data_IF_979695316914
#
_entry.id   IF_979695316914
#
_cell.length_a   1.000
_cell.length_b   1.000
_cell.length_c   1.000
_cell.angle_alpha   90.00
_cell.angle_beta   90.00
_cell.angle_gamma   90.00
#
_symmetry.space_group_name_H-M   'P 1'
#
loop_
_entity.id
_entity.type
_entity.pdbx_description
1 polymer ?
#
# COMPACT_ATOMS: atom_id res chain seq x y z
N UNK A 1 -10.76 20.71 10.27
CA UNK A 1 -10.73 19.79 9.15
C UNK A 1 -9.01 19.64 8.82
N UNK A 2 -9.24 17.96 8.82
CA UNK A 2 -8.28 17.38 8.74
C UNK A 2 -7.60 17.31 7.71
N UNK A 3 -5.97 17.25 7.25
CA UNK A 3 -5.61 17.27 6.03
C UNK A 3 -5.67 16.53 5.02
N UNK A 4 -6.22 15.32 5.01
CA UNK A 4 -6.72 14.31 4.08
C UNK A 4 -8.36 14.54 3.68
N UNK A 5 -8.71 15.20 4.31
CA UNK A 5 -10.70 16.19 3.48
C UNK A 5 -10.33 16.48 2.50
N UNK A 6 -9.04 16.97 2.30
CA UNK A 6 -8.45 17.67 1.13
C UNK A 6 -7.56 16.78 0.29
N UNK A 7 -7.23 15.96 0.57
CA UNK A 7 -5.31 15.48 -0.57
C UNK A 7 -6.23 14.83 -1.32
N UNK A 8 -4.76 15.15 -2.52
CA UNK A 8 -4.79 14.47 -3.44
C UNK A 8 -3.26 13.18 -3.43
N UNK A 9 -3.65 12.46 -3.78
CA UNK A 9 -2.20 11.53 -3.43
C UNK A 9 -1.82 11.54 -4.78
N UNK A 10 -0.40 11.11 -4.79
CA UNK A 10 0.36 10.23 -6.08
C UNK A 10 0.87 9.20 -4.76
N UNK A 11 0.92 8.23 -5.77
CA UNK A 11 1.05 6.83 -5.62
C UNK A 11 2.24 5.94 -6.03
N UNK A 12 3.00 5.87 -5.76
CA UNK A 12 4.70 5.29 -5.89
C UNK A 12 4.73 3.80 -5.28
N UNK A 13 5.20 3.48 -6.54
CA UNK A 13 5.75 1.80 -6.05
C UNK A 13 7.50 1.99 -6.08
N UNK A 14 7.56 2.09 -5.17
CA UNK A 14 9.19 2.51 -5.30
C UNK A 14 10.41 1.88 -5.64
N UNK A 15 10.15 0.42 -5.77
CA UNK A 15 11.14 -0.08 -6.00
C UNK A 15 10.85 -0.74 -7.78
N UNK A 16 9.77 -0.70 -8.34
CA UNK A 16 9.42 -0.58 -9.96
C UNK A 16 10.00 0.55 -9.98
N UNK A 17 9.55 2.19 -9.66
CA UNK A 17 10.30 2.94 -10.29
C UNK A 17 11.45 3.48 -9.95
N UNK A 18 12.16 3.00 -9.14
CA UNK A 18 13.68 3.08 -9.22
C UNK A 18 13.93 1.74 -10.17
N UNK A 19 13.24 1.03 -10.52
CA UNK A 19 14.85 0.06 -11.29
C UNK A 19 15.39 -1.35 -10.43
N UNK A 20 15.05 -1.07 -9.24
CA UNK A 20 15.33 -2.25 -8.61
C UNK A 20 15.22 -3.70 -8.65
N UNK A 21 16.07 -4.93 -8.61
CA UNK A 21 16.03 -5.69 -8.85
C UNK A 21 14.93 -6.74 -7.95
N UNK A 22 13.97 -7.64 -8.68
CA UNK A 22 12.89 -7.90 -7.93
C UNK A 22 13.17 -8.80 -6.82
N UNK A 23 14.58 -9.55 -6.57
CA UNK A 23 15.36 -10.08 -5.45
C UNK A 23 15.73 -9.43 -4.72
N UNK A 24 15.91 -9.25 -3.42
CA UNK A 24 16.92 -8.69 -2.76
C UNK A 24 18.24 -9.17 -2.61
N UNK A 25 19.16 -8.63 -3.60
CA UNK A 25 20.71 -9.04 -3.80
C UNK A 25 21.26 -8.75 -2.32
N UNK A 26 21.03 -8.00 -1.32
CA UNK A 26 21.45 -7.43 -0.15
C UNK A 26 22.84 -6.51 -0.70
N UNK A 27 22.31 -5.66 -2.07
CA UNK A 27 23.19 -4.24 -2.14
C UNK A 27 22.41 -2.94 -1.53
N UNK A 28 23.00 -1.94 -1.29
CA UNK A 28 22.61 -0.85 -0.89
C UNK A 28 22.81 -0.05 -1.90
N UNK A 29 20.91 0.91 -2.53
CA UNK A 29 20.62 1.49 -3.56
C UNK A 29 21.09 2.67 -3.15
N UNK A 30 21.11 3.78 -3.93
CA UNK A 30 21.32 5.57 -4.18
C UNK A 30 19.97 5.97 -5.18
N UNK A 31 18.35 5.27 -4.47
CA UNK A 31 17.46 6.11 -5.45
C UNK A 31 16.41 7.22 -4.82
N UNK A 32 17.33 8.03 -3.63
CA UNK A 32 16.10 8.72 -3.23
C UNK A 32 16.52 10.03 -3.90
N UNK A 33 17.34 10.27 -4.87
CA UNK A 33 17.22 11.77 -5.32
C UNK A 33 16.04 11.24 -6.70
N UNK A 34 15.86 10.68 -7.07
CA UNK A 34 14.92 9.97 -8.57
C UNK A 34 13.37 10.24 -7.60
N UNK A 35 13.52 9.27 -5.97
CA UNK A 35 11.89 9.55 -5.33
C UNK A 35 11.46 11.14 -5.18
N UNK A 36 12.74 11.92 -4.89
CA UNK A 36 12.60 13.24 -4.56
C UNK A 36 11.94 13.96 -5.67
N UNK A 37 12.70 14.33 -7.44
CA UNK A 37 12.34 14.80 -8.45
C UNK A 37 10.88 13.70 -8.49
N UNK A 38 10.23 12.74 -8.48
CA UNK A 38 9.18 12.39 -8.55
C UNK A 38 7.67 13.38 -7.33
N UNK A 39 8.08 13.65 -6.15
CA UNK A 39 7.89 13.85 -4.97
C UNK A 39 7.35 15.83 -5.55
N UNK A 40 8.38 16.40 -6.24
CA UNK A 40 8.33 17.71 -6.85
C UNK A 40 7.54 17.27 -8.21
N UNK A 41 7.66 16.56 -9.04
CA UNK A 41 6.51 16.15 -10.36
C UNK A 41 5.05 15.73 -9.71
N UNK A 42 4.83 15.36 -8.12
CA UNK A 42 3.61 14.67 -7.59
C UNK A 42 3.03 16.60 -7.28
N UNK A 43 3.64 17.43 -6.67
CA UNK A 43 3.60 18.48 -6.20
C UNK A 43 3.10 19.57 -7.39
N UNK A 44 3.62 19.61 -8.25
CA UNK A 44 3.36 20.20 -9.88
C UNK A 44 2.49 20.18 -10.32
N UNK A 45 1.29 18.88 -10.43
CA UNK A 45 0.32 18.64 -10.59
C UNK A 45 -0.59 18.67 -9.75
N UNK A 46 0.13 19.09 -8.44
CA UNK A 46 -1.26 19.72 -8.14
C UNK A 46 -1.50 18.47 -6.68
N UNK A 47 -0.43 17.02 -6.34
CA UNK A 47 -0.77 16.24 -5.47
C UNK A 47 -0.44 16.79 -4.21
N UNK A 48 -0.84 16.57 -2.85
CA UNK A 48 -0.64 17.38 -2.02
C UNK A 48 -0.16 16.17 -0.62
N UNK A 49 -0.06 14.71 -1.10
CA UNK A 49 0.28 13.55 -0.31
C UNK A 49 0.65 12.71 -1.62
N UNK A 50 1.60 12.19 -0.71
CA UNK A 50 2.68 10.63 -1.50
C UNK A 50 2.02 9.27 -0.52
N UNK A 51 1.79 8.76 -1.22
CA UNK A 51 1.61 7.07 -0.83
C UNK A 51 2.93 6.51 -1.72
N UNK A 52 4.11 5.92 -0.71
CA UNK A 52 4.91 4.97 -0.92
C UNK A 52 4.83 3.76 -0.29
N UNK A 53 5.05 2.92 -1.68
CA UNK A 53 4.71 1.66 -0.57
C UNK A 53 5.24 0.22 -1.79
N UNK A 54 5.40 -0.89 -1.19
CA UNK A 54 5.86 -1.20 0.09
C UNK A 54 7.43 -0.62 -0.03
N UNK A 55 7.77 -0.25 1.41
CA UNK A 55 8.88 0.60 1.59
C UNK A 55 9.73 0.20 2.32
N UNK A 56 9.23 -0.96 3.01
CA UNK A 56 10.19 -1.52 4.45
C UNK A 56 11.38 -2.77 3.77
N UNK A 57 12.08 -3.44 4.35
CA UNK A 57 12.93 -4.35 4.30
C UNK A 57 12.48 -5.62 3.93
N UNK A 58 12.70 -5.98 2.67
CA UNK A 58 11.53 -7.28 2.16
C UNK A 58 13.26 -8.46 1.27
N UNK A 59 12.36 -9.41 1.34
CA UNK A 59 13.25 -10.80 0.59
C UNK A 59 13.14 -10.20 -0.75
N UNK A 60 11.66 -10.05 -1.26
CA UNK A 60 11.68 -9.89 -3.05
C UNK A 60 10.59 -8.24 -3.16
N UNK A 61 9.35 -8.79 -3.48
CA UNK A 61 8.80 -7.91 -4.33
C UNK A 61 8.04 -6.41 -2.94
N UNK A 62 8.40 -6.66 -1.77
CA UNK A 62 8.18 -5.50 -0.82
C UNK A 62 7.30 -6.23 -0.25
N UNK A 63 6.18 -6.96 -0.30
CA UNK A 63 5.11 -7.73 0.85
C UNK A 63 5.79 -8.77 1.32
N UNK A 64 6.48 -9.28 1.23
CA UNK A 64 7.48 -9.83 2.19
C UNK A 64 8.32 -9.83 3.23
N UNK A 65 7.82 -8.95 3.97
CA UNK A 65 8.82 -8.25 4.69
C UNK A 65 9.50 -8.77 5.72
N UNK A 66 10.70 -8.58 5.85
CA UNK A 66 12.16 -9.00 6.81
C UNK A 66 12.55 -8.40 8.08
N UNK A 67 12.29 -6.74 7.47
CA UNK A 67 12.27 -6.01 8.99
C UNK A 67 11.54 -4.50 8.64
N UNK A 68 10.60 -4.54 9.73
CA UNK A 68 9.93 -2.94 9.49
C UNK A 68 10.38 -2.15 9.96
N UNK A 69 12.08 -1.88 10.40
CA UNK A 69 12.71 -1.04 10.75
C UNK A 69 13.63 -0.27 9.77
N UNK A 70 13.49 -1.14 9.28
CA UNK A 70 14.75 -0.37 7.95
C UNK A 70 13.94 -0.41 6.58
N UNK A 71 14.23 0.71 5.74
CA UNK A 71 14.15 0.81 4.44
C UNK A 71 14.76 0.21 3.60
N UNK A 72 13.70 -0.78 2.46
CA UNK A 72 14.30 -1.79 1.88
C UNK A 72 15.61 -0.84 1.29
N UNK A 73 16.67 -1.86 1.56
CA UNK A 73 18.12 -1.27 1.12
C UNK A 73 18.85 -1.08 -0.24
N UNK A 74 17.49 -1.87 -1.17
CA UNK A 74 17.93 -1.77 -2.69
C UNK A 74 17.19 -0.21 -3.06
N UNK A 75 16.33 0.50 -2.37
CA UNK A 75 16.19 1.85 -1.96
C UNK A 75 17.41 3.26 -1.69
N UNK A 76 17.63 2.57 -0.69
CA UNK A 76 18.88 3.55 0.14
C UNK A 76 18.79 2.78 1.54
N UNK A 77 18.84 4.04 2.31
CA UNK A 77 19.03 4.27 4.07
C UNK A 77 17.87 5.08 4.83
N UNK A 78 17.51 4.13 6.08
CA UNK A 78 16.54 5.23 7.08
C UNK A 78 16.59 6.53 6.74
N UNK A 79 17.86 7.20 6.49
CA UNK A 79 18.44 8.63 6.75
C UNK A 79 17.91 9.45 5.51
N UNK A 80 17.90 8.21 4.62
CA UNK A 80 17.90 9.34 2.98
C UNK A 80 16.02 8.92 3.00
N UNK A 81 15.39 8.18 3.38
CA UNK A 81 13.48 7.99 3.65
C UNK A 81 13.43 9.57 5.05
N UNK A 82 13.98 9.48 6.07
CA UNK A 82 13.89 10.71 6.73
C UNK A 82 14.33 11.97 6.05
N UNK A 83 14.74 12.16 5.44
CA UNK A 83 15.63 13.58 4.21
C UNK A 83 14.00 13.77 3.07
N UNK A 84 13.73 12.67 2.60
CA UNK A 84 12.73 12.60 1.70
C UNK A 84 11.40 12.92 2.03
N UNK A 85 10.88 12.81 3.73
CA UNK A 85 9.86 13.38 4.15
C UNK A 85 10.38 14.49 4.71
N UNK A 86 11.26 14.94 5.06
CA UNK A 86 11.72 16.56 5.13
C UNK A 86 11.28 17.31 4.06
N UNK A 87 11.84 16.85 3.16
CA UNK A 87 12.28 17.61 1.59
C UNK A 87 9.65 17.92 1.56
N UNK A 88 9.44 16.47 1.33
CA UNK A 88 8.05 16.52 1.00
C UNK A 88 7.25 17.50 2.46
N UNK A 89 7.30 17.42 3.31
CA UNK A 89 6.64 18.01 4.26
C UNK A 89 6.93 19.86 4.24
N UNK A 90 8.57 20.11 4.03
CA UNK A 90 9.28 21.36 3.40
C UNK A 90 8.42 22.09 2.26
N UNK A 91 7.47 21.16 1.42
CA UNK A 91 6.68 21.47 -0.19
C UNK A 91 5.54 21.04 0.58
N UNK A 92 4.88 21.18 1.66
CA UNK A 92 3.48 21.02 2.16
C UNK A 92 2.83 19.50 1.50
N UNK A 93 3.94 18.70 1.21
CA UNK A 93 3.58 17.08 0.71
C UNK A 93 3.20 16.22 2.02
N UNK A 94 2.15 15.77 2.32
CA UNK A 94 2.19 14.92 3.10
C UNK A 94 2.43 13.23 2.54
N UNK A 95 3.23 12.39 3.85
CA UNK A 95 3.98 11.16 3.40
C UNK A 95 3.15 10.02 3.79
N UNK A 96 2.47 9.18 3.38
CA UNK A 96 2.08 7.39 3.74
C UNK A 96 2.83 6.43 3.51
N UNK A 97 3.04 5.31 4.09
CA UNK A 97 3.48 3.90 4.03
C UNK A 97 3.14 3.20 4.02
N UNK A 98 3.01 1.74 3.50
CA UNK A 98 2.38 0.35 3.85
C UNK A 98 2.93 -0.09 5.07
N UNK A 99 1.65 -0.57 5.82
CA UNK A 99 1.22 -1.06 6.80
C UNK A 99 1.44 -2.75 6.79
N UNK A 100 2.50 -3.69 6.20
CA UNK A 100 1.76 -5.10 5.59
C UNK A 100 1.83 -5.66 7.62
N UNK A 101 0.91 -5.78 8.16
CA UNK A 101 0.62 -6.11 9.53
C UNK A 101 -0.12 -7.71 9.40
N UNK A 102 -0.55 -8.08 8.57
CA UNK A 102 -1.21 -9.73 8.28
C UNK A 102 0.05 -10.81 7.87
N UNK A 103 1.09 -10.50 7.76
CA UNK A 103 1.88 -11.59 7.04
C UNK A 103 3.52 -10.75 7.20
N UNK A 104 4.56 -11.84 7.12
CA UNK A 104 5.54 -11.47 7.04
C UNK A 104 6.30 -11.96 6.36
N UNK A 105 7.80 -11.60 5.72
CA UNK A 105 8.18 -12.48 4.82
C UNK A 105 9.03 -13.63 5.49
N UNK A 106 9.95 -15.02 4.72
CA UNK A 106 10.38 -15.98 5.80
C UNK A 106 11.41 -15.65 6.74
N UNK A 107 12.28 -14.72 6.11
CA UNK A 107 13.06 -14.17 6.22
C UNK A 107 13.58 -12.98 7.96
N UNK A 108 12.32 -13.13 7.80
CA UNK A 108 11.84 -12.13 9.49
C UNK A 108 12.27 -12.98 10.38
N UNK A 109 12.87 -12.12 11.82
CA UNK A 109 14.01 -13.19 12.49
C UNK A 109 12.97 -13.76 13.60
N UNK A 110 11.55 -13.87 14.04
CA UNK A 110 10.52 -14.55 14.45
C UNK A 110 10.15 -16.02 13.63
N UNK A 111 10.06 -15.79 12.48
CA UNK A 111 10.17 -17.10 11.88
C UNK A 111 11.12 -17.76 11.18
N UNK A 112 12.36 -16.93 11.40
CA UNK A 112 14.10 -18.12 11.41
C UNK A 112 14.00 -18.19 12.66
N UNK A 113 13.14 -17.84 13.96
CA UNK A 113 13.49 -18.24 15.02
C UNK A 113 12.70 -19.76 14.99
N UNK A 114 11.37 -19.96 14.35
CA UNK A 114 10.48 -21.42 14.64
C UNK A 114 11.46 -21.92 13.44
N UNK A 115 12.54 -21.52 12.30
CA UNK A 115 12.90 -22.40 11.66
C UNK A 115 14.05 -22.88 12.48
N UNK A 116 14.81 -22.82 13.38
CA UNK A 116 15.79 -22.77 14.14
C UNK A 116 15.59 -24.13 14.96
N UNK A 117 14.44 -23.29 15.99
CA UNK A 117 14.58 -23.55 17.28
C UNK A 117 13.26 -24.55 17.65
N UNK A 118 12.08 -24.51 16.49
CA UNK A 118 11.38 -25.30 16.34
C UNK A 118 10.00 -25.14 17.14
N UNK A 119 9.54 -26.66 17.76
CA UNK A 119 8.83 -26.21 19.37
C UNK A 119 9.23 -25.35 20.68
N UNK A 120 10.82 -25.53 20.68
CA UNK A 120 11.55 -24.33 21.25
C UNK A 120 11.38 -22.95 21.11
N UNK A 121 10.59 -22.54 19.90
CA UNK A 121 10.84 -20.83 19.68
C UNK A 121 10.10 -20.37 20.79
N UNK A 122 10.40 -19.11 20.74
CA UNK A 122 9.56 -18.56 21.75
C UNK A 122 8.58 -17.72 21.24
N UNK A 123 8.62 -17.64 19.42
CA UNK A 123 7.79 -17.02 18.50
C UNK A 123 6.66 -17.96 18.17
N UNK A 124 6.54 -18.84 18.23
CA UNK A 124 5.65 -20.44 17.44
C UNK A 124 4.74 -19.55 17.72
N UNK A 125 4.01 -19.16 18.36
CA UNK A 125 2.76 -18.31 18.77
C UNK A 125 2.67 -16.88 17.73
N UNK A 126 3.13 -16.46 17.65
CA UNK A 126 3.25 -14.96 16.92
C UNK A 126 2.81 -15.32 15.28
N UNK A 127 2.52 -16.46 15.11
CA UNK A 127 2.27 -16.83 13.19
C UNK A 127 1.19 -18.34 13.96
N UNK A 128 0.19 -17.70 12.95
CA UNK A 128 -1.22 -18.87 12.64
C UNK A 128 -1.24 -20.10 12.77
N UNK A 129 -1.55 -21.19 13.37
CA UNK A 129 -1.68 -22.77 13.12
C UNK A 129 -0.34 -23.64 12.59
N UNK A 130 1.06 -23.03 13.16
CA UNK A 130 2.40 -22.98 13.37
C UNK A 130 2.23 -25.33 13.54
N UNK A 131 2.38 -25.87 12.76
CA UNK A 131 2.12 -27.13 12.97
C UNK A 131 3.24 -28.08 13.07
N UNK A 132 4.35 -28.40 13.68
CA UNK A 132 5.28 -28.96 13.58
C UNK A 132 5.12 -30.80 13.23
N UNK A 133 3.96 -31.33 12.58
CA UNK A 133 3.66 -32.50 12.57
C UNK A 133 3.39 -32.38 10.84
N UNK A 134 3.11 -31.21 10.33
CA UNK A 134 3.22 -30.82 8.78
C UNK A 134 4.31 -30.46 7.76
N UNK A 135 4.80 -29.72 6.91
CA UNK A 135 5.52 -29.63 5.96
C UNK A 135 4.60 -28.62 5.15
N UNK A 136 5.46 -27.72 4.26
CA UNK A 136 5.24 -26.87 3.40
C UNK A 136 6.03 -27.38 1.91
N UNK A 137 6.45 -26.20 0.97
CA UNK A 137 6.69 -26.38 -0.42
C UNK A 137 8.32 -26.39 0.16
N UNK A 138 8.83 -25.30 0.99
CA UNK A 138 10.15 -25.32 0.92
C UNK A 138 10.84 -26.31 2.32
N UNK A 139 10.27 -27.55 2.47
CA UNK A 139 10.79 -28.28 3.46
C UNK A 139 11.12 -28.00 4.52
N UNK A 140 10.93 -27.09 5.18
CA UNK A 140 10.87 -26.73 6.79
C UNK A 140 10.58 -27.99 7.87
N UNK A 141 9.57 -28.70 7.58
CA UNK A 141 8.84 -29.93 8.38
C UNK A 141 8.13 -29.08 9.34
N UNK A 142 7.59 -28.31 9.16
CA UNK A 142 6.61 -27.43 9.61
C UNK A 142 5.34 -27.02 8.40
N UNK A 143 3.96 -26.80 8.92
CA UNK A 143 3.10 -26.47 7.74
C UNK A 143 2.62 -24.70 9.25
N UNK A 144 2.01 -24.16 8.49
CA UNK A 144 1.55 -22.60 9.04
C UNK A 144 -0.03 -21.99 8.01
N UNK A 145 -0.18 -20.95 8.74
CA UNK A 145 -0.89 -20.46 7.72
C UNK A 145 -0.23 -19.24 6.93
N UNK A 146 -0.90 -19.20 6.00
CA UNK A 146 -0.40 -17.99 4.89
C UNK A 146 -1.63 -17.28 4.58
N UNK A 147 -0.77 -15.73 3.78
CA UNK A 147 -1.76 -15.10 2.85
C UNK A 147 -1.86 -15.81 1.52
N UNK A 148 -2.99 -15.47 0.81
CA UNK A 148 -3.52 -16.16 -0.63
C UNK A 148 -3.18 -17.45 -0.92
N UNK A 149 -2.31 -18.57 -0.16
CA UNK A 149 -2.20 -19.71 -0.35
C UNK A 149 -0.48 -19.31 -0.43
N UNK A 150 0.06 -18.48 -0.31
CA UNK A 150 1.34 -17.99 -0.57
C UNK A 150 2.32 -18.58 0.84
N UNK A 151 3.06 -19.52 0.77
CA UNK A 151 4.09 -19.90 2.01
C UNK A 151 5.21 -18.72 2.26
N UNK A 152 5.37 -17.87 1.34
CA UNK A 152 6.34 -16.67 1.46
C UNK A 152 6.14 -16.18 2.43
N UNK A 153 4.47 -15.78 2.80
CA UNK A 153 3.40 -14.57 3.39
C UNK A 153 2.98 -15.50 4.39
N UNK A 154 3.71 -15.66 5.55
CA UNK A 154 3.33 -16.06 6.32
C UNK A 154 2.67 -15.43 7.49
N UNK A 155 1.58 -16.02 7.71
CA UNK A 155 0.56 -15.23 8.78
C UNK A 155 0.90 -14.97 10.00
N UNK A 156 0.41 -13.74 10.41
CA UNK A 156 0.88 -13.22 11.83
C UNK A 156 -0.41 -14.06 12.44
N UNK A 157 -0.14 -13.87 13.53
CA UNK A 157 -1.51 -13.96 14.61
C UNK A 157 -1.49 -12.31 15.85
N UNK A 158 -2.13 -11.94 14.85
CA UNK A 158 -2.96 -10.66 15.83
C UNK A 158 -3.38 -10.87 17.13
N UNK A 159 -3.77 -11.49 17.47
CA UNK A 159 -4.70 -11.93 18.87
C UNK A 159 -3.61 -12.23 19.39
N UNK A 160 -2.38 -12.33 19.20
CA UNK A 160 -1.62 -12.38 20.23
C UNK A 160 -0.45 -10.90 20.94
N UNK A 161 -0.44 -10.85 21.86
CA UNK A 161 -0.27 -9.10 22.07
C UNK A 161 0.73 -8.80 21.96
N UNK A 162 2.29 -9.60 21.98
CA UNK A 162 3.41 -9.56 21.61
C UNK A 162 3.59 -8.95 20.43
N UNK A 163 2.91 -9.83 19.06
CA UNK A 163 2.96 -9.07 17.57
C UNK A 163 1.91 -7.67 17.46
N UNK A 164 0.25 -7.45 18.45
CA UNK A 164 0.23 -6.22 18.40
C UNK A 164 1.00 -5.17 18.80
N UNK A 165 1.55 -5.09 20.14
CA UNK A 165 2.80 -4.72 20.58
C UNK A 165 3.84 -4.13 19.96
N UNK A 166 4.40 -5.37 19.31
CA UNK A 166 5.60 -5.06 17.95
C UNK A 166 5.31 -3.99 16.89
N UNK A 167 3.86 -4.34 16.49
CA UNK A 167 3.46 -3.40 15.28
C UNK A 167 3.23 -1.96 15.95
N UNK A 168 2.59 -1.83 16.75
CA UNK A 168 2.24 -0.62 17.57
C UNK A 168 3.71 0.57 17.70
N UNK A 169 4.47 -0.61 18.49
CA UNK A 169 5.67 -0.22 18.68
C UNK A 169 6.62 0.39 17.22
N UNK A 170 6.76 -0.35 16.07
CA UNK A 170 6.76 -0.27 14.72
C UNK A 170 6.11 1.25 14.33
N UNK A 171 5.12 0.92 14.39
CA UNK A 171 4.61 2.39 14.01
C UNK A 171 4.77 3.73 14.62
N UNK A 172 4.92 3.82 15.83
CA UNK A 172 5.98 4.72 16.82
C UNK A 172 7.13 5.06 16.34
N UNK A 173 8.06 3.66 15.86
CA UNK A 173 9.37 4.22 15.67
C UNK A 173 9.30 5.02 14.18
N UNK A 174 8.40 4.34 13.02
CA UNK A 174 7.98 5.42 12.06
C UNK A 174 7.69 6.99 12.26
N UNK A 175 6.82 7.15 12.96
CA UNK A 175 6.30 8.70 13.21
C UNK A 175 7.29 9.34 13.94
N UNK A 176 8.53 8.26 15.04
CA UNK A 176 9.26 9.26 15.72
C UNK A 176 10.42 9.82 14.81
N UNK A 177 10.72 8.25 13.88
CA UNK A 177 12.22 8.70 13.31
C UNK A 177 11.67 9.38 11.79
N UNK A 178 10.84 8.78 11.38
CA UNK A 178 10.50 9.40 10.05
C UNK A 178 9.64 10.50 9.70
N UNK A 179 8.75 10.93 10.65
CA UNK A 179 7.76 12.20 11.03
C UNK A 179 6.57 11.45 9.45
N UNK A 180 6.31 10.25 9.79
CA UNK A 180 5.22 10.03 8.27
C UNK A 180 3.70 10.69 9.12
N UNK A 181 2.99 10.65 7.98
CA UNK A 181 1.75 11.49 7.87
C UNK A 181 0.32 10.47 8.07
N UNK A 182 0.48 8.88 8.04
CA UNK A 182 -0.52 7.78 8.24
C UNK A 182 0.06 6.89 7.10
N UNK A 183 -0.46 5.66 7.20
CA UNK A 183 -0.19 4.58 6.98
C UNK A 183 -1.78 3.77 5.88
N UNK A 184 -1.32 3.30 4.88
CA UNK A 184 -2.31 2.08 4.29
C UNK A 184 -1.96 0.69 4.74
N UNK A 185 -3.21 0.18 5.38
CA UNK A 185 -2.80 -0.83 5.77
C UNK A 185 -2.95 -2.06 4.53
N UNK A 186 -2.13 -2.66 4.34
CA UNK A 186 -2.01 -4.05 3.37
C UNK A 186 -2.85 -5.26 3.52
N UNK A 187 -4.28 -5.50 3.17
CA UNK A 187 -4.79 -6.65 3.23
C UNK A 187 -5.83 -6.55 4.24
N UNK A 188 -6.64 -5.58 4.74
CA UNK A 188 -7.05 -4.57 5.72
C UNK A 188 -8.40 -5.40 5.40
N UNK A 189 -8.78 -6.27 4.88
CA UNK A 189 -10.11 -7.19 4.80
C UNK A 189 -9.78 -8.32 5.68
N UNK A 190 -8.64 -8.96 5.68
CA UNK A 190 -8.65 -10.02 6.59
C UNK A 190 -7.60 -9.83 7.87
N UNK A 191 -7.60 -8.65 8.71
CA UNK A 191 -7.17 -7.79 9.72
C UNK A 191 -7.85 -7.95 10.24
N UNK A 192 -7.56 -8.37 11.87
CA UNK A 192 -8.39 -8.19 12.81
C UNK A 192 -8.69 -7.15 13.44
N UNK A 193 -10.18 -7.20 13.44
CA UNK A 193 -10.73 -5.83 13.78
C UNK A 193 -10.47 -5.23 14.95
N UNK A 194 -10.30 -6.13 16.18
CA UNK A 194 -9.79 -5.31 17.32
C UNK A 194 -8.16 -4.67 17.39
N UNK A 195 -7.32 -5.23 17.06
CA UNK A 195 -5.98 -4.81 16.16
C UNK A 195 -6.15 -3.26 15.44
N UNK A 196 -7.17 -3.26 14.35
CA UNK A 196 -7.80 -1.86 14.18
C UNK A 196 -7.92 -0.73 14.68
N UNK A 197 -8.33 -1.30 15.80
CA UNK A 197 -9.28 -0.33 16.69
C UNK A 197 -8.07 0.04 17.68
N UNK A 198 -6.97 -0.73 18.14
CA UNK A 198 -6.22 -0.51 19.10
C UNK A 198 -5.15 0.30 18.06
N UNK A 199 -4.72 -0.06 17.04
CA UNK A 199 -4.39 0.98 16.14
C UNK A 199 -4.43 2.34 16.03
N UNK A 200 -5.77 2.74 15.85
CA UNK A 200 -6.70 3.83 15.61
C UNK A 200 -6.09 5.02 16.87
N UNK A 201 -6.83 4.37 18.13
CA UNK A 201 -6.52 4.80 19.03
C UNK A 201 -4.88 4.98 19.77
N UNK A 202 -3.83 4.42 19.65
CA UNK A 202 -2.70 4.04 19.31
C UNK A 202 -2.24 5.33 18.59
N UNK A 203 -2.79 5.58 17.08
CA UNK A 203 -2.27 6.35 16.14
C UNK A 203 -2.56 7.98 16.66
N UNK A 204 -3.57 8.04 17.04
CA UNK A 204 -4.42 9.46 17.40
C UNK A 204 -4.04 9.84 18.52
N UNK A 205 -3.19 8.82 19.40
CA UNK A 205 -1.96 9.67 20.75
C UNK A 205 -0.58 9.97 20.37
N UNK A 206 -0.34 9.68 18.91
CA UNK A 206 1.11 9.83 18.43
C UNK A 206 1.21 10.92 17.76
N UNK A 207 0.15 11.15 17.17
CA UNK A 207 0.11 12.44 16.00
C UNK A 207 -0.98 13.15 15.27
N UNK A 208 -1.46 14.24 15.86
CA UNK A 208 -2.49 14.72 15.20
C UNK A 208 -2.94 14.37 13.80
N UNK A 209 -4.20 14.23 13.64
CA UNK A 209 -4.25 13.69 11.89
C UNK A 209 -3.92 12.94 11.20
N UNK A 210 -3.18 11.77 12.22
CA UNK A 210 -2.90 10.64 11.60
C UNK A 210 -3.62 9.90 10.88
N UNK A 211 -3.23 9.54 9.71
CA UNK A 211 -4.33 8.93 8.71
C UNK A 211 -4.55 7.23 8.38
N UNK A 212 -4.78 6.54 8.46
CA UNK A 212 -5.39 5.40 8.29
C UNK A 212 -5.93 4.83 6.82
N UNK A 213 -5.36 4.07 5.84
CA UNK A 213 -6.32 3.50 5.02
C UNK A 213 -6.28 2.21 4.88
N UNK A 214 -7.25 1.71 4.82
CA UNK A 214 -7.30 -0.19 4.55
C UNK A 214 -7.25 -0.50 2.77
N UNK A 215 -6.41 -1.57 2.59
CA UNK A 215 -6.84 -2.33 1.43
C UNK A 215 -8.08 -3.17 1.84
N UNK A 216 -8.78 -2.95 1.09
CA UNK A 216 -10.36 -3.50 1.04
C UNK A 216 -11.19 -3.49 -0.81
N UNK A 217 -10.93 -4.73 -1.27
CA UNK A 217 -11.63 -5.01 -2.13
C UNK A 217 -12.98 -5.60 -2.52
N UNK A 218 -13.43 -6.10 -1.69
CA UNK A 218 -14.77 -6.43 -1.99
C UNK A 218 -15.33 -6.10 -0.41
N UNK A 219 -17.02 -5.81 -0.42
CA UNK A 219 -18.00 -5.91 0.75
C UNK A 219 -18.79 -4.67 1.51
N UNK A 220 -19.09 -4.83 2.39
CA UNK A 220 -19.41 -3.57 2.81
C UNK A 220 -18.37 -2.67 3.50
N UNK A 221 -17.73 -1.42 2.72
CA UNK A 221 -16.83 -0.85 3.15
C UNK A 221 -17.15 -0.05 4.52
N UNK A 222 -18.06 0.62 4.97
CA UNK A 222 -18.86 1.10 6.35
C UNK A 222 -17.91 -0.20 7.90
N UNK A 223 -17.74 -1.38 7.27
CA UNK A 223 -16.74 -2.01 8.33
C UNK A 223 -15.67 -1.67 8.90
N UNK A 224 -15.04 -1.54 7.75
CA UNK A 224 -13.50 -1.08 8.39
C UNK A 224 -13.81 0.57 8.35
N UNK A 225 -14.44 1.27 6.99
CA UNK A 225 -13.99 2.66 6.99
C UNK A 225 -15.53 3.30 8.46
N UNK A 226 -14.97 3.76 9.34
CA UNK A 226 -16.06 4.17 10.47
C UNK A 226 -14.65 5.17 11.32
N UNK A 227 -15.79 5.67 12.71
CA UNK A 227 -14.84 6.43 13.68
C UNK A 227 -13.86 5.55 14.52
N UNK A 228 -14.39 4.18 14.73
CA UNK A 228 -13.54 2.98 15.72
C UNK A 228 -11.83 2.71 14.85
N UNK A 229 -12.24 2.94 13.82
CA UNK A 229 -11.00 1.94 13.08
C UNK A 229 -10.30 2.78 11.47
N UNK A 230 -10.95 3.01 10.44
CA UNK A 230 -9.94 3.22 9.43
C UNK A 230 -10.80 4.62 8.79
N UNK A 231 -9.85 5.59 8.47
CA UNK A 231 -10.54 6.90 7.83
C UNK A 231 -11.08 6.35 6.59
N UNK A 232 -10.29 5.73 5.91
CA UNK A 232 -10.57 5.49 4.49
C UNK A 232 -10.46 4.06 4.52
N UNK A 233 -11.11 3.53 3.31
CA UNK A 233 -10.74 2.41 2.24
C UNK A 233 -10.61 2.86 0.80
N UNK A 234 -9.66 1.44 0.00
CA UNK A 234 -9.93 1.67 -1.23
C UNK A 234 -11.27 1.40 -1.73
N UNK A 235 -11.26 1.95 -3.13
CA UNK A 235 -12.50 1.80 -3.86
C UNK A 235 -12.66 1.52 -5.43
N UNK A 236 -12.25 0.00 -5.06
CA UNK A 236 -12.21 -1.24 -5.77
C UNK A 236 -13.45 -0.92 -6.85
N UNK A 237 -14.48 -0.93 -5.91
CA UNK A 237 -16.32 -1.06 -6.72
C UNK A 237 -16.11 -0.05 -8.09
N UNK A 238 -15.86 1.55 -7.51
CA UNK A 238 -15.66 2.47 -8.45
C UNK A 238 -14.64 2.37 -9.63
N UNK A 239 -13.35 1.82 -8.99
CA UNK A 239 -12.32 1.65 -9.85
C UNK A 239 -13.31 0.37 -11.12
N UNK A 240 -13.60 -0.69 -10.47
CA UNK A 240 -14.05 -1.38 -11.74
C UNK A 240 -15.60 -0.47 -12.45
N UNK A 241 -16.11 -0.03 -11.81
CA UNK A 241 -16.98 1.07 -12.74
C UNK A 241 -16.76 1.88 -13.72
N UNK A 242 -15.51 2.52 -13.61
CA UNK A 242 -14.81 3.35 -14.35
C UNK A 242 -14.86 2.98 -15.81
N UNK A 243 -13.94 1.74 -15.61
CA UNK A 243 -13.63 1.39 -17.21
C UNK A 243 -14.39 0.50 -17.64
N UNK A 244 -15.61 -0.30 -16.96
CA UNK A 244 -16.37 -1.33 -17.49
C UNK A 244 -17.10 -0.36 -18.15
N UNK A 245 -17.69 0.91 -17.29
CA UNK A 245 -18.80 1.88 -17.71
C UNK A 245 -18.28 2.31 -19.15
N UNK A 246 -17.36 2.59 -18.90
CA UNK A 246 -16.79 3.68 -20.36
C UNK A 246 -16.35 2.72 -21.60
N UNK A 247 -16.19 1.15 -21.52
CA UNK A 247 -15.97 0.56 -22.38
C UNK A 247 -17.06 -0.15 -23.07
N UNK A 248 -18.55 -0.65 -21.94
CA UNK A 248 -20.15 -1.27 -22.57
C UNK A 248 -20.59 0.67 -22.84
N UNK A 249 -20.00 1.27 -22.89
CA UNK A 249 -20.86 2.82 -22.97
C UNK A 249 -22.26 2.97 -22.20
N UNK A 250 -22.12 2.06 -20.45
CA UNK A 250 -22.61 2.51 -19.66
C UNK A 250 -22.68 3.02 -18.46
N UNK A 251 -22.85 4.37 -18.61
CA UNK A 251 -22.40 5.27 -17.46
C UNK A 251 -23.25 5.41 -16.39
N UNK A 252 -24.63 4.71 -16.49
CA UNK A 252 -25.47 4.45 -15.21
C UNK A 252 -24.88 3.32 -14.54
N UNK A 253 -23.98 2.45 -14.53
CA UNK A 253 -23.15 1.40 -13.75
C UNK A 253 -22.13 2.67 -12.73
N UNK A 254 -21.64 3.42 -13.26
CA UNK A 254 -20.87 4.62 -12.60
C UNK A 254 -22.01 5.35 -11.70
N UNK A 255 -22.55 6.14 -11.99
CA UNK A 255 -23.39 6.90 -11.29
C UNK A 255 -24.53 5.71 -10.29
N UNK A 256 -25.16 4.96 -10.56
CA UNK A 256 -25.21 3.74 -9.39
C UNK A 256 -24.06 3.29 -8.20
N UNK A 257 -22.97 3.21 -8.76
CA UNK A 257 -21.64 2.66 -8.07
C UNK A 257 -21.53 3.86 -6.96
N UNK A 258 -21.63 5.25 -7.74
CA UNK A 258 -21.16 6.26 -6.76
C UNK A 258 -22.61 6.62 -5.74
N UNK A 259 -23.61 6.19 -6.13
CA UNK A 259 -25.20 6.61 -5.30
C UNK A 259 -25.12 5.75 -4.25
N UNK A 260 -24.80 4.45 -4.40
CA UNK A 260 -24.52 3.20 -3.90
C UNK A 260 -23.58 3.48 -2.38
N UNK A 261 -22.02 3.62 -3.00
CA UNK A 261 -21.26 4.28 -2.30
C UNK A 261 -21.29 4.86 -0.97
N UNK A 262 -22.14 6.34 -1.46
CA UNK A 262 -22.23 7.23 -0.65
C UNK A 262 -23.38 6.90 0.13
N UNK A 263 -24.20 6.14 0.12
CA UNK A 263 -25.07 5.16 1.10
C UNK A 263 -24.92 4.42 2.17
N UNK A 264 -23.81 3.44 1.46
CA UNK A 264 -22.98 2.86 2.81
C UNK A 264 -21.53 3.48 3.09
N UNK A 265 -21.15 4.59 3.00
CA UNK A 265 -19.94 4.70 3.91
C UNK A 265 -20.16 6.25 4.32
N UNK A 266 -21.58 6.82 4.48
CA UNK A 266 -22.39 8.29 5.03
C UNK A 266 -21.23 9.19 4.57
N UNK A 267 -20.37 9.59 5.87
CA UNK A 267 -19.94 10.80 6.18
C UNK A 267 -18.32 10.59 5.60
N UNK A 268 -17.89 9.45 5.35
CA UNK A 268 -16.62 8.80 5.08
C UNK A 268 -16.20 8.83 3.67
N UNK A 269 -14.91 9.32 3.32
CA UNK A 269 -13.97 9.65 1.91
C UNK A 269 -13.67 8.23 0.94
N UNK A 270 -13.73 7.56 0.42
CA UNK A 270 -13.48 6.33 0.11
C UNK A 270 -11.59 7.08 -0.86
N UNK A 271 -10.63 6.09 -0.85
CA UNK A 271 -9.93 6.42 -1.49
C UNK A 271 -9.89 5.84 -2.52
N UNK A 272 -9.85 6.64 -4.03
CA UNK A 272 -10.80 7.01 -5.17
C UNK A 272 -9.51 6.56 -6.09
N UNK A 273 -9.33 5.81 -7.07
CA UNK A 273 -8.22 5.79 -7.99
C UNK A 273 -8.92 4.54 -9.39
N UNK A 274 -7.93 5.26 -10.55
CA UNK A 274 -8.54 4.66 -12.02
C UNK A 274 -7.48 3.08 -12.00
N UNK A 275 -6.15 3.03 -11.15
CA UNK A 275 -5.54 2.42 -11.04
C UNK A 275 -4.44 2.17 -10.13
N UNK A 276 -3.86 1.30 -9.77
CA UNK A 276 -2.48 0.70 -8.58
C UNK A 276 -2.04 -0.41 -8.95
N UNK A 277 -0.90 -0.54 -7.84
CA UNK A 277 0.23 -1.76 -8.40
C UNK A 277 -0.34 -2.97 -8.24
N UNK A 278 -1.88 -3.22 -8.39
CA UNK A 278 -2.40 -4.22 -8.23
C UNK A 278 -3.11 -4.74 -9.33
N UNK A 279 -3.30 -3.77 -10.13
CA UNK A 279 -4.42 -3.97 -11.57
C UNK A 279 -3.71 -3.24 -12.72
N UNK A 280 -4.43 -4.11 -13.59
CA UNK A 280 -3.85 -3.28 -14.95
C UNK A 280 -4.00 -1.69 -15.29
N UNK A 281 -3.02 -1.26 -15.56
CA UNK A 281 -3.21 0.67 -15.77
C UNK A 281 -4.31 0.49 -16.72
N UNK A 282 -5.09 1.30 -16.21
CA UNK A 282 -6.37 2.03 -16.89
C UNK A 282 -6.08 2.53 -18.37
N UNK A 283 -5.16 2.65 -19.38
CA UNK A 283 -4.84 2.60 -19.75
C UNK A 283 -5.02 1.82 -20.86
N UNK A 284 -4.20 0.24 -20.51
CA UNK A 284 -4.53 -0.82 -21.06
C UNK A 284 -5.81 -1.46 -20.63
N UNK A 285 -6.86 -1.14 -19.89
CA UNK A 285 -8.14 -1.58 -19.60
C UNK A 285 -9.00 -0.80 -20.77
N UNK A 286 -8.74 0.03 -21.08
CA UNK A 286 -9.98 1.18 -21.21
C UNK A 286 -9.37 0.62 -23.35
N UNK A 287 -10.65 0.17 -23.71
CA UNK A 287 -10.60 -0.17 -25.21
C UNK A 287 -11.00 1.28 -26.12
N UNK A 288 -11.05 2.55 -25.73
CA UNK A 288 -10.47 3.68 -26.51
C UNK A 288 -9.91 4.45 -25.40
N UNK A 289 -8.84 5.10 -25.90
CA UNK A 289 -7.69 5.51 -24.93
C UNK A 289 -8.06 6.79 -24.42
N UNK A 290 -8.89 7.46 -25.42
CA UNK A 290 -9.57 8.88 -24.99
C UNK A 290 -10.38 8.86 -23.80
N UNK A 291 -10.86 8.06 -23.20
CA UNK A 291 -11.61 7.58 -22.41
C UNK A 291 -10.94 8.01 -21.31
N UNK A 292 -9.52 7.90 -21.06
CA UNK A 292 -8.98 8.13 -19.69
C UNK A 292 -9.25 9.96 -19.58
N UNK A 293 -9.07 10.71 -20.03
CA UNK A 293 -9.17 12.14 -19.91
C UNK A 293 -11.01 12.14 -19.25
N UNK A 294 -11.76 11.60 -19.37
CA UNK A 294 -13.32 11.21 -18.63
C UNK A 294 -12.50 10.60 -17.35
N UNK A 295 -12.02 9.75 -17.49
CA UNK A 295 -11.90 8.48 -16.38
C UNK A 295 -11.08 9.42 -15.05
N UNK A 296 -10.02 9.85 -15.18
CA UNK A 296 -9.30 11.21 -14.55
C UNK A 296 -10.19 12.55 -14.20
N UNK A 297 -11.44 12.96 -14.74
CA UNK A 297 -12.39 14.00 -14.59
C UNK A 297 -13.19 13.28 -13.26
N UNK A 298 -13.21 12.34 -13.31
CA UNK A 298 -14.56 11.19 -12.61
C UNK A 298 -14.04 10.75 -11.72
N UNK A 299 -12.31 10.51 -11.44
CA UNK A 299 -11.42 10.12 -9.87
C UNK A 299 -11.18 11.66 -9.44
N UNK A 300 -10.99 12.74 -9.68
CA UNK A 300 -11.07 13.72 -9.55
C UNK A 300 -12.04 14.61 -9.01
N UNK A 301 -13.49 14.20 -9.17
CA UNK A 301 -14.65 15.21 -9.14
C UNK A 301 -15.92 14.66 -8.77
N UNK A 302 -15.64 13.41 -8.29
CA UNK A 302 -16.48 12.71 -7.44
C UNK A 302 -16.17 12.49 -6.05
N UNK A 303 -16.83 12.16 -5.27
CA UNK A 303 -16.64 11.95 -3.48
C UNK A 303 -16.10 10.93 -3.44
N UNK A 304 -14.76 11.58 -2.65
CA UNK A 304 -13.83 10.90 -2.23
C UNK A 304 -12.21 11.37 -2.23
N UNK A 305 -11.14 10.55 -1.79
CA UNK A 305 -9.99 11.21 -1.69
C UNK A 305 -8.87 10.45 -2.91
N UNK A 306 -8.94 11.61 -4.02
CA UNK A 306 -8.23 10.72 -5.22
C UNK A 306 -7.08 10.88 -5.61
N UNK A 307 -6.65 10.18 -5.86
CA UNK A 307 -5.23 9.20 -6.09
C UNK A 307 -4.98 8.95 -7.80
N UNK A 308 -3.32 9.17 -7.54
CA UNK A 308 -2.95 8.90 -8.93
C UNK A 308 -1.68 8.55 -8.82
N UNK A 309 -1.49 7.01 -9.83
CA UNK A 309 -0.76 6.06 -9.39
C UNK A 309 0.12 6.36 -10.83
N UNK A 310 2.33 6.62 -10.07
CA UNK A 310 2.84 7.43 -10.77
C UNK A 310 2.66 6.75 -12.49
N UNK A 311 3.07 7.41 -13.35
CA UNK A 311 3.12 7.52 -14.68
C UNK A 311 1.49 7.12 -15.33
N UNK A 312 0.25 6.85 -14.71
CA UNK A 312 -0.91 6.73 -15.34
C UNK A 312 -1.23 8.23 -15.67
N UNK A 313 -0.64 9.47 -15.24
CA UNK A 313 -1.03 10.91 -15.90
C UNK A 313 -0.29 11.06 -17.36
N UNK A 314 0.46 9.80 -17.82
CA UNK A 314 0.81 9.88 -19.25
C UNK A 314 0.67 8.99 -20.10
N UNK A 315 -0.53 8.16 -19.33
CA UNK A 315 -0.91 7.03 -20.28
C UNK A 315 -0.02 5.36 -20.72
N UNK A 316 1.00 5.28 -19.51
CA UNK A 316 1.81 4.12 -19.53
C UNK A 316 0.68 2.80 -19.51
N UNK A 317 1.07 2.41 -20.63
CA UNK A 317 0.45 0.89 -20.25
C UNK A 317 0.86 0.01 -19.21
N UNK A 318 0.60 -0.83 -18.98
CA UNK A 318 0.88 -2.02 -18.43
C UNK A 318 -0.13 -2.89 -17.76
N UNK A 319 0.31 -4.55 -17.74
CA UNK A 319 -0.98 -5.29 -17.27
C UNK A 319 0.03 -6.31 -16.17
N UNK A 320 -1.13 -7.06 -15.58
CA UNK A 320 -0.63 -8.13 -14.61
C UNK A 320 -1.36 -9.73 -15.27
N UNK A 321 -0.50 -10.08 -15.64
CA UNK A 321 -1.15 -11.46 -16.73
C UNK A 321 -0.08 -12.20 -17.09
N UNK A 322 -0.11 -13.66 -16.27
CA UNK A 322 0.80 -14.44 -16.63
C UNK A 322 2.29 -14.47 -16.09
N UNK A 323 2.47 -14.12 -14.49
CA UNK A 323 3.94 -13.58 -14.95
C UNK A 323 4.71 -12.36 -14.69
N UNK A 324 3.98 -11.69 -15.59
CA UNK A 324 4.25 -10.41 -15.98
C UNK A 324 3.71 -9.23 -15.11
N UNK A 325 4.94 -8.42 -14.49
CA UNK A 325 4.26 -7.36 -13.51
C UNK A 325 4.87 -5.56 -14.31
N UNK A 326 4.19 -5.87 -15.61
CA UNK A 326 4.59 -4.64 -15.97
C UNK A 326 3.79 -3.28 -15.34
N UNK A 327 2.98 -3.71 -14.29
CA UNK A 327 2.80 -2.58 -13.69
C UNK A 327 3.30 -1.82 -12.42
N UNK A 328 3.97 -2.85 -11.85
CA UNK A 328 4.87 -2.49 -10.24
C UNK A 328 5.86 -2.47 -11.11
N UNK A 329 6.64 -2.70 -11.66
CA UNK A 329 8.15 -2.85 -12.19
C UNK A 329 7.82 -2.10 -13.61
N UNK A 330 7.27 -0.51 -13.38
CA UNK A 330 7.14 0.10 -14.74
C UNK A 330 8.41 1.06 -14.42
N UNK A 331 9.91 1.10 -15.20
CA UNK A 331 10.53 2.28 -15.22
C UNK A 331 10.78 3.46 -15.71
N UNK A 332 10.25 4.79 -15.12
CA UNK A 332 10.59 6.03 -15.47
C UNK A 332 11.31 6.57 -15.27
N UNK A 333 12.38 7.66 -16.31
CA UNK A 333 12.61 8.82 -15.98
C UNK A 333 11.92 10.39 -16.02
N UNK A 334 11.58 10.95 -14.89
CA UNK A 334 10.30 12.13 -14.97
C UNK A 334 11.10 13.10 -15.99
N UNK A 335 12.07 13.07 -16.48
CA UNK A 335 12.72 13.92 -17.34
C UNK A 335 12.05 13.25 -19.27
N UNK A 336 11.87 11.68 -19.62
CA UNK A 336 11.64 11.20 -20.37
C UNK A 336 10.40 11.16 -21.19
N UNK A 337 9.46 11.70 -19.90
CA UNK A 337 7.93 11.75 -19.96
C UNK A 337 7.41 13.12 -20.26
N UNK A 338 8.18 13.97 -19.81
CA UNK A 338 7.87 15.28 -20.52
C UNK A 338 8.28 16.07 -21.70
N UNK A 339 9.25 15.10 -22.05
CA UNK A 339 9.78 15.64 -23.99
C UNK A 339 9.28 14.74 -24.83
N UNK A 340 8.26 13.89 -24.57
CA UNK A 340 7.32 12.85 -25.20
C UNK A 340 5.77 13.50 -25.03
N UNK A 341 5.59 14.60 -24.71
CA UNK A 341 3.95 14.63 -24.60
C UNK A 341 4.12 15.79 -25.43
#
# INVERSE_FOLDING_TARGET
>A
MAWYDSAVFYHIYPLGLCGCPHDNNGETGEHFDKLNEWAEHAKRIGCNAIYIGPLFESGSHGYDTTDYRLVDRRLGTNNDFKQFVKNCHANDVKVIVDGVFNHTGREFFAFQDIKQNRENSRYKDWYCNVNFWGNNEYNDGFSYDNWGGYNLLAKLNLWNPEVKNYHLETVKFWVDEFDIDGIRLDAADVLDFGFMKELRSFCNGLKPDFWLMGEVIHGDYSRWANNDMLHSVTNYELHKGLYSGHNDHNYFEIAHTIKRLNGIVGDKKLYTFCDNHDVARIYSKLNNKAHMYNVAILVYTVPGIPSIYYGSEFGIPGNKENGSDSVSYTHLRAHETLANL
#
